data_IF_648272748057
#
_entry.id   IF_648272748057
#
_cell.length_a   1.000
_cell.length_b   1.000
_cell.length_c   1.000
_cell.angle_alpha   90.00
_cell.angle_beta   90.00
_cell.angle_gamma   90.00
#
_symmetry.space_group_name_H-M   'P 1'
#
loop_
_entity.id
_entity.type
_entity.pdbx_description
1 polymer ?
#
# COMPACT_ATOMS: atom_id res chain seq x y z
N UNK A 1 -21.67 -6.04 65.32
CA UNK A 1 -20.96 -5.02 64.37
C UNK A 1 -21.57 -5.11 63.18
N UNK A 2 -21.89 -4.67 62.71
CA UNK A 2 -22.41 -5.28 61.26
C UNK A 2 -21.51 -5.46 59.78
N UNK A 3 -21.22 -6.50 59.23
CA UNK A 3 -20.41 -7.00 58.42
C UNK A 3 -20.77 -6.39 56.87
N UNK A 4 -19.82 -5.61 56.54
CA UNK A 4 -19.77 -5.10 55.26
C UNK A 4 -20.09 -5.84 54.09
N UNK A 5 -20.95 -6.43 53.17
CA UNK A 5 -21.09 -7.49 52.32
C UNK A 5 -20.01 -6.60 51.47
N UNK A 6 -19.16 -7.66 50.57
CA UNK A 6 -18.26 -7.62 49.99
C UNK A 6 -18.79 -7.96 48.92
N UNK A 7 -19.86 -8.15 48.22
CA UNK A 7 -20.53 -8.01 46.60
C UNK A 7 -20.77 -6.63 46.51
N UNK A 8 -20.74 -5.57 47.54
CA UNK A 8 -21.42 -4.19 46.68
C UNK A 8 -19.85 -3.63 45.97
N UNK A 9 -18.43 -4.23 46.20
CA UNK A 9 -17.47 -3.56 45.43
C UNK A 9 -16.98 -4.14 44.19
N UNK A 10 -17.34 -5.39 44.04
CA UNK A 10 -17.43 -6.02 42.86
C UNK A 10 -18.54 -5.38 41.50
N UNK A 11 -19.31 -4.63 41.79
CA UNK A 11 -20.64 -3.87 40.74
C UNK A 11 -20.14 -2.55 40.86
N UNK A 12 -19.30 -2.14 40.40
CA UNK A 12 -18.52 -0.95 39.92
C UNK A 12 -18.56 -1.21 38.15
N UNK A 13 -19.39 -0.06 37.21
CA UNK A 13 -20.36 0.03 36.64
C UNK A 13 -19.67 -0.30 34.64
N UNK A 14 -20.30 -1.74 34.75
CA UNK A 14 -19.54 -2.34 32.98
C UNK A 14 -20.38 -1.14 32.39
N UNK A 15 -21.91 -1.03 32.21
CA UNK A 15 -21.53 0.15 31.59
C UNK A 15 -21.46 1.39 31.35
N UNK A 16 -20.70 1.99 32.21
CA UNK A 16 -19.74 3.05 32.06
C UNK A 16 -18.48 2.72 31.13
N UNK A 17 -17.98 1.72 31.65
CA UNK A 17 -16.79 1.04 30.67
C UNK A 17 -17.21 0.85 29.25
N UNK A 18 -17.97 0.17 29.00
CA UNK A 18 -18.90 -0.30 27.35
C UNK A 18 -19.17 1.05 26.26
N UNK A 19 -19.94 1.85 27.34
CA UNK A 19 -19.92 3.36 26.46
C UNK A 19 -19.30 3.97 26.01
N UNK A 20 -18.03 3.97 27.30
CA UNK A 20 -16.72 4.81 26.52
C UNK A 20 -15.26 4.53 25.73
N UNK A 21 -15.23 3.47 26.32
CA UNK A 21 -14.23 2.51 24.90
C UNK A 21 -14.95 2.16 23.83
N UNK A 22 -16.27 1.92 23.71
CA UNK A 22 -16.83 1.87 22.37
C UNK A 22 -17.03 3.02 21.74
N UNK A 23 -17.17 4.15 22.38
CA UNK A 23 -16.89 5.57 21.81
C UNK A 23 -15.19 5.93 21.08
N UNK A 24 -14.48 5.59 21.52
CA UNK A 24 -12.85 5.20 21.31
C UNK A 24 -12.86 4.50 20.11
N UNK A 25 -13.48 3.31 20.16
CA UNK A 25 -12.34 2.33 18.94
C UNK A 25 -13.49 2.79 17.81
N UNK A 26 -15.05 3.14 18.34
CA UNK A 26 -15.72 3.69 16.61
C UNK A 26 -15.07 4.92 16.26
N UNK A 27 -14.58 5.53 16.93
CA UNK A 27 -13.70 6.85 16.54
C UNK A 27 -12.45 5.97 15.76
N UNK A 28 -11.51 5.14 16.30
CA UNK A 28 -10.25 4.85 16.19
C UNK A 28 -10.81 4.03 14.44
N UNK A 29 -11.55 3.46 14.84
CA UNK A 29 -12.24 2.62 13.70
C UNK A 29 -12.38 3.59 12.11
N UNK A 30 -13.24 4.58 12.65
CA UNK A 30 -13.71 5.75 11.25
C UNK A 30 -12.43 5.99 10.88
N UNK A 31 -11.43 6.52 11.73
CA UNK A 31 -10.02 6.94 11.13
C UNK A 31 -9.25 6.27 10.66
N UNK A 32 -9.16 4.99 11.04
CA UNK A 32 -8.37 3.70 9.98
C UNK A 32 -9.02 3.63 8.70
N UNK A 33 -10.19 3.98 8.71
CA UNK A 33 -11.33 3.70 7.53
C UNK A 33 -11.17 4.53 6.78
N UNK A 34 -10.87 5.80 6.70
CA UNK A 34 -10.82 7.31 6.47
C UNK A 34 -9.28 7.37 5.56
N UNK A 35 -8.55 6.74 6.43
CA UNK A 35 -6.83 6.59 5.73
C UNK A 35 -6.96 5.64 4.72
N UNK A 36 -7.67 4.33 4.62
CA UNK A 36 -7.28 3.27 4.29
C UNK A 36 -7.75 3.60 2.92
N UNK A 37 -9.29 4.77 2.80
CA UNK A 37 -9.98 4.89 1.32
C UNK A 37 -9.39 6.14 0.94
N UNK A 38 -8.29 6.72 1.69
CA UNK A 38 -7.18 7.87 0.99
C UNK A 38 -6.58 7.13 0.40
N UNK A 39 -5.93 6.06 0.51
CA UNK A 39 -4.37 5.54 0.09
C UNK A 39 -5.11 4.63 -0.77
N UNK A 40 -6.53 4.11 -0.84
CA UNK A 40 -6.98 3.31 -2.01
C UNK A 40 -7.55 4.13 -3.19
N UNK A 41 -7.72 5.08 -2.68
CA UNK A 41 -8.25 5.82 -4.28
C UNK A 41 -6.99 6.33 -5.20
N UNK A 42 -5.87 7.07 -3.97
CA UNK A 42 -4.51 7.55 -4.47
C UNK A 42 -3.95 5.99 -5.65
N UNK A 43 -3.76 5.15 -4.90
CA UNK A 43 -3.18 3.51 -5.42
C UNK A 43 -4.22 2.49 -6.58
N UNK A 44 -5.01 3.19 -6.22
CA UNK A 44 -6.30 3.10 -7.77
C UNK A 44 -6.13 3.71 -8.36
N UNK A 45 -6.21 5.22 -8.26
CA UNK A 45 -6.08 6.22 -9.82
C UNK A 45 -4.82 6.00 -10.09
N UNK A 46 -3.74 5.10 -9.79
CA UNK A 46 -2.28 5.12 -10.02
C UNK A 46 -1.99 3.98 -10.50
N UNK A 47 -3.25 2.88 -10.43
CA UNK A 47 -3.00 1.65 -11.49
C UNK A 47 -4.18 1.61 -12.64
N UNK A 48 -5.28 2.99 -12.13
CA UNK A 48 -5.91 3.16 -13.11
C UNK A 48 -5.02 4.42 -14.57
N UNK A 49 -4.72 4.60 -13.96
CA UNK A 49 -3.77 5.56 -15.14
C UNK A 49 -2.65 4.68 -15.85
N UNK A 50 -2.15 3.83 -15.24
CA UNK A 50 -1.08 2.77 -15.99
C UNK A 50 -1.48 1.95 -16.53
N UNK A 51 -3.28 1.42 -16.49
CA UNK A 51 -3.42 0.59 -16.97
C UNK A 51 -4.16 1.45 -18.75
N UNK A 52 -4.50 2.59 -18.36
CA UNK A 52 -4.95 3.48 -19.69
C UNK A 52 -3.97 3.82 -20.35
N UNK A 53 -2.75 4.33 -20.10
CA UNK A 53 -1.24 4.39 -20.75
C UNK A 53 -1.20 2.92 -21.58
N UNK A 54 -0.94 1.87 -20.47
CA UNK A 54 -0.71 0.43 -21.12
C UNK A 54 -1.46 0.13 -22.24
N UNK A 55 -2.61 0.23 -22.73
CA UNK A 55 -3.76 0.37 -23.66
C UNK A 55 -3.40 0.98 -24.45
N UNK A 56 -3.40 2.46 -24.29
CA UNK A 56 -2.81 3.78 -25.27
C UNK A 56 -1.33 3.37 -26.20
N UNK A 57 -0.65 2.53 -25.07
CA UNK A 57 0.58 2.36 -25.72
C UNK A 57 0.44 1.08 -26.58
N UNK A 58 -0.24 -0.25 -26.37
CA UNK A 58 -0.65 -1.37 -26.94
C UNK A 58 -1.55 -0.96 -28.45
N UNK A 59 -2.24 -0.31 -28.63
CA UNK A 59 -3.19 0.48 -29.46
C UNK A 59 -2.07 1.37 -30.39
N UNK A 60 -1.08 1.87 -30.53
CA UNK A 60 -0.40 2.88 -31.06
C UNK A 60 1.14 1.70 -31.54
N UNK A 61 1.13 0.29 -30.90
CA UNK A 61 1.97 -0.60 -31.16
C UNK A 61 1.81 -1.27 -32.15
N UNK A 62 0.11 -1.57 -32.38
CA UNK A 62 -0.83 -2.28 -33.05
C UNK A 62 -1.07 -1.67 -34.61
N UNK A 63 -1.21 -0.44 -34.82
CA UNK A 63 -1.39 0.44 -35.61
C UNK A 63 0.54 1.00 -35.93
N UNK A 64 0.86 0.72 -35.45
CA UNK A 64 2.64 0.95 -35.75
C UNK A 64 3.95 -0.20 -36.16
N UNK A 65 3.35 -1.03 -36.30
CA UNK A 65 4.11 -2.13 -35.89
C UNK A 65 5.78 -1.94 -36.45
N UNK A 66 6.09 -1.27 -37.25
CA UNK A 66 7.60 -0.23 -37.65
C UNK A 66 8.33 -0.26 -36.19
N UNK A 67 7.36 -0.29 -35.17
CA UNK A 67 8.30 0.76 -33.67
C UNK A 67 8.97 -0.58 -33.27
N UNK A 68 8.27 -1.81 -33.57
CA UNK A 68 8.86 -2.82 -32.93
C UNK A 68 10.32 -3.31 -32.90
N UNK A 69 10.90 -2.68 -34.48
CA UNK A 69 11.93 -2.51 -34.70
C UNK A 69 13.18 -1.57 -34.03
N UNK A 70 12.56 -0.80 -33.48
CA UNK A 70 13.10 0.04 -32.62
C UNK A 70 13.27 -0.64 -31.10
N UNK A 71 13.05 -1.78 -30.79
CA UNK A 71 13.08 -2.67 -29.82
C UNK A 71 14.03 -2.70 -28.57
N UNK A 72 15.36 -3.27 -29.81
CA UNK A 72 16.66 -3.36 -29.12
C UNK A 72 17.56 -1.96 -28.60
N UNK A 73 16.98 -0.98 -29.55
CA UNK A 73 17.65 0.27 -28.63
C UNK A 73 16.60 0.99 -27.81
N UNK A 74 15.25 0.64 -27.58
CA UNK A 74 14.46 0.69 -26.41
C UNK A 74 15.35 -0.38 -25.45
N UNK A 75 15.50 -1.25 -25.39
CA UNK A 75 15.95 -2.51 -24.53
C UNK A 75 17.07 -2.36 -23.73
N UNK A 76 17.86 -1.45 -24.91
CA UNK A 76 19.24 -1.16 -24.50
C UNK A 76 19.59 0.19 -23.39
N UNK A 77 18.17 1.17 -23.97
CA UNK A 77 17.99 2.15 -22.88
C UNK A 77 17.48 1.92 -21.69
N UNK A 78 16.57 1.36 -21.79
CA UNK A 78 15.91 0.59 -20.19
C UNK A 78 16.83 -0.15 -19.37
N UNK A 79 17.96 -0.86 -19.92
CA UNK A 79 18.50 -1.57 -19.19
C UNK A 79 20.17 -0.98 -18.87
N UNK A 80 20.33 0.24 -19.54
CA UNK A 80 21.53 1.22 -18.93
C UNK A 80 20.67 2.20 -17.57
N UNK A 81 19.35 2.56 -18.06
CA UNK A 81 18.21 2.95 -16.50
C UNK A 81 18.59 2.40 -15.20
N UNK A 82 17.72 0.84 -15.25
CA UNK A 82 18.07 -0.26 -14.50
C UNK A 82 19.79 -0.24 -14.29
N UNK A 83 20.62 -0.21 -14.80
CA UNK A 83 21.57 -0.42 -14.63
C UNK A 83 22.44 0.77 -13.44
N UNK A 84 22.03 2.31 -13.89
CA UNK A 84 22.70 3.45 -13.18
C UNK A 84 21.29 3.61 -12.20
N UNK A 85 20.37 3.67 -12.01
CA UNK A 85 19.43 3.66 -11.11
C UNK A 85 18.64 2.57 -10.26
N UNK A 86 18.80 1.43 -10.88
CA UNK A 86 17.67 0.50 -10.67
C UNK A 86 18.87 -0.62 -9.25
N UNK A 87 19.60 -0.75 -9.14
CA UNK A 87 20.60 -1.33 -8.30
C UNK A 87 20.00 -2.02 -6.94
N UNK A 88 19.10 -1.13 -6.39
CA UNK A 88 18.12 -1.37 -4.95
C UNK A 88 17.01 -1.76 -5.21
N UNK A 89 16.78 -1.83 -6.92
CA UNK A 89 15.28 -1.65 -7.47
C UNK A 89 15.23 -3.55 -7.72
N UNK A 90 15.95 -4.34 -8.38
CA UNK A 90 16.38 -5.20 -8.90
C UNK A 90 15.49 -6.29 -8.74
N UNK A 91 15.17 -6.23 -7.12
CA UNK A 91 14.11 -7.46 -6.41
C UNK A 91 12.89 -7.25 -6.86
N UNK A 92 12.32 -6.00 -7.30
CA UNK A 92 10.92 -5.67 -7.15
C UNK A 92 10.39 -6.46 -5.99
N UNK A 93 9.17 -7.17 -6.62
CA UNK A 93 8.22 -7.76 -5.49
C UNK A 93 8.97 -8.27 -4.86
N UNK A 94 9.82 -9.08 -5.02
CA UNK A 94 10.57 -9.98 -3.85
C UNK A 94 10.87 -9.39 -2.63
N UNK A 95 11.20 -7.93 -2.74
CA UNK A 95 11.80 -7.33 -2.08
C UNK A 95 10.63 -6.78 -1.12
N UNK A 96 9.13 -6.63 -1.66
CA UNK A 96 7.90 -6.50 -0.88
C UNK A 96 7.79 -7.40 0.19
N UNK A 97 8.15 -8.40 -0.35
CA UNK A 97 7.78 -9.45 -0.15
C UNK A 97 8.60 -10.08 1.28
N UNK A 98 10.26 -9.74 0.86
CA UNK A 98 11.45 -10.11 2.03
C UNK A 98 11.01 -8.74 3.19
N UNK A 99 10.74 -7.41 3.03
CA UNK A 99 10.44 -6.73 4.51
C UNK A 99 8.91 -6.81 4.88
N UNK A 100 8.50 -7.40 4.45
CA UNK A 100 6.66 -8.06 5.37
C UNK A 100 7.43 -9.27 6.34
N UNK A 101 8.02 -9.41 5.89
CA UNK A 101 8.73 -11.06 6.85
C UNK A 101 9.71 -10.64 7.68
N UNK A 102 10.20 -9.68 6.86
CA UNK A 102 11.82 -9.36 8.17
C UNK A 102 12.11 -7.97 7.79
N UNK A 103 11.55 -6.62 8.28
CA UNK A 103 11.59 -5.44 7.67
C UNK A 103 12.87 -5.03 8.71
N UNK A 104 13.79 -4.70 7.38
CA UNK A 104 15.38 -4.75 7.27
C UNK A 104 15.59 -2.83 6.89
N UNK A 105 15.17 -3.10 5.87
CA UNK A 105 14.84 -1.61 5.41
C UNK A 105 13.48 -0.75 4.59
N UNK A 106 13.97 0.42 4.66
CA UNK A 106 12.91 1.24 4.22
C UNK A 106 12.37 1.27 2.16
N UNK A 107 11.84 0.67 2.02
CA UNK A 107 11.12 0.47 0.64
C UNK A 107 11.53 1.94 -0.55
N UNK A 108 12.24 1.45 -0.88
CA UNK A 108 12.63 2.55 -2.22
C UNK A 108 11.48 3.21 -2.87
N UNK A 109 11.21 4.58 -3.30
CA UNK A 109 9.96 4.97 -3.56
C UNK A 109 10.27 4.73 -4.96
N UNK A 110 11.52 4.97 -5.45
CA UNK A 110 12.09 4.34 -7.02
C UNK A 110 11.70 3.30 -7.73
N UNK A 111 11.39 2.40 -6.82
CA UNK A 111 10.06 1.19 -7.12
C UNK A 111 9.12 1.67 -8.08
N UNK A 112 7.81 2.32 -7.69
CA UNK A 112 6.96 2.82 -8.67
C UNK A 112 6.87 3.47 -9.90
N UNK A 113 7.67 4.09 -10.42
CA UNK A 113 8.13 4.41 -11.82
C UNK A 113 8.96 3.39 -12.55
N UNK A 114 9.78 2.88 -11.74
CA UNK A 114 10.61 1.94 -12.42
C UNK A 114 10.21 0.67 -13.13
N UNK A 115 9.34 0.03 -12.09
CA UNK A 115 8.39 -1.08 -12.72
C UNK A 115 7.22 -0.69 -13.85
#
# INVERSE_FOLDING_TARGET
>A
MPVKKPTEGFLLPINSFIKKDFGVVLLSTLKWLLIAALIGAIVGSASALFLVTLNWATNYRESHLWIISFLPVAGFLIGLAYHYWGKDVVKGNNLLIEELQSPKKVIPLIMAPLI
#
